data_IF_146319002600
#
_entry.id   IF_146319002600
#
_cell.length_a   1.000
_cell.length_b   1.000
_cell.length_c   1.000
_cell.angle_alpha   90.00
_cell.angle_beta   90.00
_cell.angle_gamma   90.00
#
_symmetry.space_group_name_H-M   'P 1'
#
loop_
_entity.id
_entity.type
_entity.pdbx_description
1 polymer ?
#
# COMPACT_ATOMS: atom_id res chain seq x y z
N UNK A 1 12.99 -27.42 1.98
CA UNK A 1 12.39 -26.29 1.59
C UNK A 1 10.98 -25.83 1.92
N UNK A 2 11.25 -24.66 2.07
CA UNK A 2 9.75 -23.45 2.91
C UNK A 2 9.70 -22.67 1.76
N UNK A 3 8.38 -22.22 2.18
CA UNK A 3 7.71 -21.23 1.33
C UNK A 3 6.24 -20.93 1.33
N UNK A 4 6.35 -19.45 1.59
CA UNK A 4 4.98 -18.88 1.96
C UNK A 4 4.04 -17.65 1.17
N UNK A 5 3.02 -17.28 1.31
CA UNK A 5 2.36 -16.46 0.94
C UNK A 5 1.22 -15.67 1.66
N UNK A 6 1.02 -14.29 1.37
CA UNK A 6 -0.05 -14.05 1.81
C UNK A 6 -0.12 -12.49 1.21
N UNK A 7 -1.89 -12.60 0.67
CA UNK A 7 -2.41 -11.20 0.69
C UNK A 7 -3.32 -10.70 0.95
N UNK A 8 -3.17 -9.43 1.35
CA UNK A 8 -4.02 -8.63 2.56
C UNK A 8 -4.71 -7.68 1.65
N UNK A 9 -6.07 -7.35 1.95
CA UNK A 9 -6.93 -6.25 0.71
C UNK A 9 -7.85 -5.93 2.07
N UNK A 10 -7.85 -4.21 2.22
CA UNK A 10 -8.76 -3.56 3.00
C UNK A 10 -9.64 -3.48 1.79
N UNK A 11 -10.86 -3.58 2.77
CA UNK A 11 -12.14 -3.03 2.37
C UNK A 11 -12.10 -1.31 2.13
N UNK A 12 -12.55 -1.07 1.19
CA UNK A 12 -12.60 0.69 0.92
C UNK A 12 -14.20 1.47 1.14
N UNK A 13 -13.69 2.71 1.93
CA UNK A 13 -15.17 3.18 2.46
C UNK A 13 -15.31 3.52 3.76
N UNK A 14 -15.97 4.85 3.95
CA UNK A 14 -15.86 5.48 5.13
C UNK A 14 -14.37 6.63 5.44
N UNK A 15 -13.57 6.75 4.83
CA UNK A 15 -12.25 7.48 4.94
C UNK A 15 -12.37 8.51 4.57
N UNK A 16 -13.45 9.53 4.64
CA UNK A 16 -13.46 10.33 4.12
C UNK A 16 -13.11 11.51 5.08
N UNK A 17 -12.33 12.68 4.60
CA UNK A 17 -12.34 14.15 5.52
C UNK A 17 -12.71 15.33 4.89
N UNK A 18 -13.60 15.32 5.41
CA UNK A 18 -14.24 17.16 5.26
C UNK A 18 -13.55 18.20 5.67
N UNK A 19 -13.58 18.94 4.82
CA UNK A 19 -13.48 20.58 4.78
C UNK A 19 -14.63 21.66 4.35
N UNK A 20 -14.28 22.43 4.19
CA UNK A 20 -15.12 24.09 3.95
C UNK A 20 -14.98 24.19 2.42
N UNK A 21 -13.97 23.42 2.09
CA UNK A 21 -14.03 23.71 0.35
C UNK A 21 -13.35 22.49 -0.61
N UNK A 22 -13.76 21.28 0.17
CA UNK A 22 -12.99 19.74 -0.19
C UNK A 22 -13.22 18.42 0.45
N UNK A 23 -13.58 17.47 0.02
CA UNK A 23 -13.61 16.61 0.49
C UNK A 23 -12.15 15.64 0.25
N UNK A 24 -11.58 15.02 0.77
CA UNK A 24 -10.37 14.13 0.46
C UNK A 24 -10.99 12.65 0.89
N UNK A 25 -10.58 11.59 0.44
CA UNK A 25 -10.82 10.24 0.55
C UNK A 25 -9.51 9.49 0.15
N UNK A 26 -9.27 8.55 1.16
CA UNK A 26 -7.85 7.49 0.97
C UNK A 26 -8.10 6.22 0.86
N UNK A 27 -8.26 6.08 -0.39
CA UNK A 27 -8.44 4.32 -0.79
C UNK A 27 -7.34 3.49 0.18
N UNK A 28 -7.58 1.90 0.45
CA UNK A 28 -7.05 0.98 1.48
C UNK A 28 -6.40 0.97 0.52
N UNK A 29 -5.02 0.36 0.87
CA UNK A 29 -3.65 -0.22 0.24
C UNK A 29 -3.99 -2.00 -0.25
N UNK A 30 -3.93 -2.54 -1.02
CA UNK A 30 -3.79 -4.13 -1.07
C UNK A 30 -2.28 -4.39 -0.49
N UNK A 31 -1.97 -5.16 -0.42
CA UNK A 31 -0.64 -5.92 0.30
C UNK A 31 -0.41 -6.88 0.10
N UNK A 32 0.31 -7.55 -0.29
CA UNK A 32 1.45 -8.79 -0.58
C UNK A 32 2.55 -9.27 0.02
N UNK A 33 2.46 -10.39 0.53
CA UNK A 33 4.12 -10.96 1.16
C UNK A 33 4.07 -12.32 0.86
N UNK A 34 5.59 -12.44 -0.03
CA UNK A 34 6.16 -13.78 0.17
C UNK A 34 7.47 -14.17 0.29
N UNK A 35 8.02 -15.43 0.33
CA UNK A 35 8.99 -15.62 0.87
C UNK A 35 8.94 -16.97 0.47
N UNK A 36 10.52 -17.47 0.11
CA UNK A 36 11.13 -18.93 0.10
C UNK A 36 12.58 -18.83 0.57
N UNK A 37 12.39 -20.26 1.29
CA UNK A 37 13.35 -20.48 2.18
C UNK A 37 14.45 -21.93 1.59
N UNK A 38 15.66 -21.68 1.70
CA UNK A 38 16.60 -23.30 1.21
C UNK A 38 17.24 -23.23 2.30
N UNK A 39 17.55 -24.60 2.92
CA UNK A 39 19.18 -24.83 3.54
C UNK A 39 19.65 -25.49 2.59
N UNK A 40 21.32 -24.37 2.67
CA UNK A 40 22.06 -25.08 1.57
C UNK A 40 23.28 -26.02 2.31
N UNK A 41 24.31 -25.33 2.45
CA UNK A 41 25.82 -25.88 2.79
C UNK A 41 26.18 -25.05 3.73
N UNK A 42 26.50 -25.83 4.89
CA UNK A 42 27.56 -25.64 5.99
C UNK A 42 26.41 -24.80 7.13
N UNK A 43 25.53 -25.42 7.31
CA UNK A 43 24.33 -24.61 8.59
C UNK A 43 23.86 -23.22 8.07
N UNK A 44 23.80 -23.02 6.73
CA UNK A 44 23.49 -21.85 6.51
C UNK A 44 21.99 -22.23 6.02
N UNK A 45 21.45 -21.14 6.53
CA UNK A 45 19.72 -21.14 5.68
C UNK A 45 19.61 -19.78 4.99
N UNK A 46 19.44 -19.78 3.58
CA UNK A 46 18.99 -18.91 2.42
C UNK A 46 17.52 -18.65 2.52
N UNK A 47 17.03 -17.30 2.71
CA UNK A 47 15.82 -17.18 2.83
C UNK A 47 15.92 -15.69 2.03
N UNK A 48 14.60 -15.28 0.57
CA UNK A 48 14.35 -14.80 -0.32
C UNK A 48 12.88 -14.04 0.26
N UNK A 49 12.60 -12.83 0.34
CA UNK A 49 11.27 -12.19 0.24
C UNK A 49 11.12 -11.06 -0.55
N UNK A 50 9.52 -11.40 -1.44
CA UNK A 50 9.02 -10.03 -1.87
C UNK A 50 8.04 -9.60 -1.18
N UNK A 51 8.14 -8.35 -0.95
CA UNK A 51 7.04 -7.53 -0.83
C UNK A 51 6.53 -6.14 -0.97
N UNK A 52 5.10 -6.08 -0.81
CA UNK A 52 4.95 -4.41 -1.46
C UNK A 52 5.31 -3.38 -0.14
N UNK A 53 5.48 -2.51 -0.70
CA UNK A 53 6.12 -1.26 0.38
C UNK A 53 5.01 -0.31 0.63
N UNK A 54 4.48 -0.08 -0.27
CA UNK A 54 3.29 1.07 0.17
C UNK A 54 2.72 1.49 -1.27
N UNK A 55 1.16 1.52 -1.16
CA UNK A 55 0.35 1.85 -2.37
C UNK A 55 -0.46 3.07 -1.52
N UNK A 56 -0.60 4.32 -2.23
CA UNK A 56 -1.50 5.27 -1.62
C UNK A 56 -2.13 5.63 -2.59
N UNK A 57 -3.76 5.63 -2.94
CA UNK A 57 -4.30 6.11 -3.80
C UNK A 57 -4.97 7.57 -2.76
N UNK A 58 -5.58 8.53 -3.60
CA UNK A 58 -6.11 9.71 -2.85
C UNK A 58 -6.79 10.34 -3.52
N UNK A 59 -8.27 10.34 -3.72
CA UNK A 59 -9.17 10.95 -4.53
C UNK A 59 -9.58 12.11 -3.81
N UNK A 60 -9.80 13.57 -4.16
CA UNK A 60 -9.83 14.61 -3.73
C UNK A 60 -11.03 15.49 -5.11
N UNK A 61 -11.65 15.56 -4.10
CA UNK A 61 -13.33 16.84 -4.58
C UNK A 61 -13.08 18.64 -4.35
N UNK A 62 -13.00 19.36 -5.15
CA UNK A 62 -12.76 20.59 -4.88
C UNK A 62 -14.15 21.41 -5.15
N UNK A 63 -14.42 22.53 -4.68
CA UNK A 63 -15.54 22.71 -4.59
C UNK A 63 -15.10 24.87 -5.24
N UNK A 64 -16.33 25.29 -5.75
CA UNK A 64 -16.05 26.67 -5.93
C UNK A 64 -16.64 27.39 -4.93
N UNK A 65 -15.90 28.80 -5.27
CA UNK A 65 -16.18 29.64 -3.41
C UNK A 65 -16.03 29.00 -2.32
N UNK A 66 -15.55 27.92 -2.41
CA UNK A 66 -15.33 27.37 -1.27
C UNK A 66 -16.10 26.81 0.07
N UNK A 67 -17.35 26.19 -0.85
CA UNK A 67 -18.71 26.14 0.06
C UNK A 67 -18.89 24.65 -0.40
N UNK A 68 -18.94 23.49 0.18
CA UNK A 68 -19.06 22.19 -0.31
C UNK A 68 -20.80 22.12 -0.07
N UNK A 69 -21.57 23.46 0.53
CA UNK A 69 -22.52 23.50 0.09
C UNK A 69 -23.30 23.80 -0.46
N UNK A 70 -22.80 25.19 -1.26
CA UNK A 70 -23.33 26.01 -1.99
C UNK A 70 -22.57 26.49 -3.49
N UNK A 71 -21.39 25.80 -3.72
CA UNK A 71 -20.55 25.87 -4.93
C UNK A 71 -20.99 24.48 -5.94
N UNK A 72 -20.24 24.54 -7.47
CA UNK A 72 -20.33 23.56 -8.26
C UNK A 72 -19.11 23.12 -7.84
N UNK A 73 -19.12 21.69 -7.99
CA UNK A 73 -17.73 20.87 -8.26
C UNK A 73 -16.83 21.77 -9.42
N UNK A 74 -15.70 21.54 -8.90
CA UNK A 74 -14.61 22.61 -9.70
C UNK A 74 -13.74 21.71 -9.95
N UNK A 75 -13.44 20.84 -9.30
CA UNK A 75 -12.10 19.48 -9.81
C UNK A 75 -12.17 18.39 -8.73
N UNK A 76 -11.58 17.25 -9.68
CA UNK A 76 -11.14 16.08 -9.56
C UNK A 76 -9.90 15.63 -9.47
N UNK A 77 -9.75 15.23 -8.35
CA UNK A 77 -8.08 14.85 -8.78
C UNK A 77 -8.00 12.97 -8.13
N UNK A 78 -7.32 12.45 -8.62
CA UNK A 78 -7.06 11.39 -8.41
C UNK A 78 -5.82 10.67 -8.18
N UNK A 79 -4.92 10.96 -7.48
CA UNK A 79 -3.39 10.71 -7.26
C UNK A 79 -3.41 9.10 -6.45
N UNK A 80 -2.25 8.65 -7.29
CA UNK A 80 -1.70 7.22 -6.25
C UNK A 80 -0.69 7.12 -6.87
N UNK A 81 0.49 6.92 -5.60
CA UNK A 81 1.88 6.59 -5.08
C UNK A 81 1.58 5.54 -5.17
N UNK A 82 2.88 4.55 -5.60
CA UNK A 82 3.39 3.93 -5.75
C UNK A 82 4.82 3.60 -5.35
N UNK A 83 5.43 2.48 -4.28
CA UNK A 83 6.71 2.61 -4.12
C UNK A 83 7.22 1.22 -4.80
N UNK A 84 6.23 0.28 -5.18
CA UNK A 84 7.11 -0.63 -6.00
C UNK A 84 7.03 -1.63 -4.71
N UNK A 85 7.88 -2.86 -5.73
CA UNK A 85 8.47 -4.15 -4.61
C UNK A 85 9.91 -3.66 -3.94
N UNK A 86 9.28 -4.33 -2.61
CA UNK A 86 10.85 -4.37 -2.24
C UNK A 86 11.15 -5.77 -2.06
N UNK A 87 12.48 -5.95 -2.39
CA UNK A 87 13.27 -7.52 -2.03
C UNK A 87 13.85 -7.67 -1.08
N UNK A 88 14.41 -8.83 -0.47
CA UNK A 88 15.13 -8.74 0.13
C UNK A 88 15.98 -10.28 0.32
N UNK A 89 16.58 -10.63 0.37
CA UNK A 89 17.84 -11.45 0.71
C UNK A 89 18.52 -11.56 2.55
N UNK A 90 17.94 -13.10 2.78
CA UNK A 90 18.25 -13.14 4.11
C UNK A 90 19.14 -14.49 4.21
N UNK A 91 20.88 -14.16 4.81
CA UNK A 91 21.42 -15.40 5.41
C UNK A 91 21.47 -15.88 6.50
N UNK A 92 21.48 -17.00 7.26
CA UNK A 92 21.34 -17.31 8.58
C UNK A 92 22.01 -18.73 8.82
N UNK A 93 22.95 -17.75 9.79
CA UNK A 93 23.80 -19.78 10.03
C UNK A 93 23.71 -20.08 11.44
N UNK A 94 24.06 -21.61 11.71
CA UNK A 94 23.22 -22.44 12.92
C UNK A 94 25.02 -22.89 13.62
N UNK A 95 25.79 -21.84 13.17
CA UNK A 95 27.35 -22.20 13.92
C UNK A 95 27.21 -22.73 15.45
#
# INVERSE_FOLDING_TARGET
>A
MNWGFSIRNRFDGNNITYDIDKNEEYEGSNSYFSWVEMQGWGGLTYRFEARDEFVRCRSRDRFENRSVGDGGLRELEKACWDTGTVLALKVRGTF
#
